data_IF_703940996404
#
_entry.id   IF_703940996404
#
_cell.length_a   1.000
_cell.length_b   1.000
_cell.length_c   1.000
_cell.angle_alpha   90.00
_cell.angle_beta   90.00
_cell.angle_gamma   90.00
#
_symmetry.space_group_name_H-M   'P 1'
#
loop_
_entity.id
_entity.type
_entity.pdbx_description
1 polymer ?
#
# COMPACT_ATOMS: atom_id res chain seq x y z
N UNK A 1 5.92 0.24 12.34
CA UNK A 1 5.05 -0.41 11.30
C UNK A 1 6.00 1.14 10.23
N UNK A 2 5.91 0.08 9.29
CA UNK A 2 6.36 0.95 8.04
C UNK A 2 5.14 0.74 6.91
N UNK A 3 4.81 2.04 6.59
CA UNK A 3 4.01 2.38 4.97
C UNK A 3 4.70 2.86 4.24
N UNK A 4 4.76 1.59 2.77
CA UNK A 4 5.79 1.54 1.61
C UNK A 4 4.50 1.90 0.44
N UNK A 5 5.34 3.01 -0.42
CA UNK A 5 4.70 2.65 -1.60
C UNK A 5 5.08 1.81 -2.36
N UNK A 6 4.33 1.35 -3.36
CA UNK A 6 4.69 0.52 -4.41
C UNK A 6 5.78 0.79 -5.49
N UNK A 7 5.84 2.24 -5.57
CA UNK A 7 7.61 2.65 -6.67
C UNK A 7 8.96 1.73 -5.55
N UNK A 8 8.91 2.03 -4.17
CA UNK A 8 9.48 0.94 -2.95
C UNK A 8 10.09 -0.05 -3.54
N UNK A 9 8.49 -0.63 -3.17
CA UNK A 9 8.88 -2.47 -3.78
C UNK A 9 9.58 -2.85 -5.18
N UNK A 10 9.25 -1.74 -6.34
CA UNK A 10 9.37 -2.60 -7.37
C UNK A 10 10.96 -1.84 -8.24
N UNK A 11 11.26 -0.83 -7.30
CA UNK A 11 12.65 -0.32 -8.22
C UNK A 11 13.78 -0.62 -7.21
N UNK A 12 14.73 -1.16 -7.78
CA UNK A 12 15.89 -2.22 -7.29
C UNK A 12 16.78 -1.01 -6.79
N UNK A 13 16.78 0.14 -6.96
CA UNK A 13 17.53 0.86 -6.15
C UNK A 13 17.53 1.20 -4.88
N UNK A 14 15.73 0.64 -4.62
CA UNK A 14 15.67 0.86 -2.78
C UNK A 14 15.86 -0.40 -2.19
N UNK A 15 16.62 -1.66 -2.71
CA UNK A 15 16.57 -2.54 -2.10
C UNK A 15 16.18 -3.47 -1.47
N UNK A 16 14.44 -3.32 -1.61
CA UNK A 16 13.69 -3.52 -1.17
C UNK A 16 13.50 -4.93 -0.74
N UNK A 17 13.84 -6.11 -1.03
CA UNK A 17 13.85 -7.76 -0.83
C UNK A 17 14.86 -8.06 0.33
N UNK A 18 16.10 -7.57 0.20
CA UNK A 18 17.14 -7.65 0.59
C UNK A 18 18.37 -6.65 1.49
N UNK A 19 17.44 -5.30 1.52
CA UNK A 19 17.98 -4.35 3.16
C UNK A 19 17.52 -4.45 4.45
N UNK A 20 18.18 -4.43 5.30
CA UNK A 20 17.36 -4.80 6.79
C UNK A 20 16.58 -3.38 6.90
N UNK A 21 16.54 -2.72 6.39
CA UNK A 21 15.13 -1.76 6.75
C UNK A 21 13.91 -2.23 6.38
N UNK A 22 13.98 -2.91 6.10
CA UNK A 22 12.29 -3.67 5.41
C UNK A 22 12.12 -5.23 6.43
N UNK A 23 13.42 -5.62 7.46
CA UNK A 23 12.56 -6.78 8.53
C UNK A 23 13.04 -6.53 9.95
N UNK A 24 12.02 -7.20 10.25
CA UNK A 24 11.21 -7.20 11.88
C UNK A 24 10.76 -6.09 12.03
N UNK A 25 10.11 -5.42 10.86
CA UNK A 25 8.70 -4.57 11.19
C UNK A 25 7.77 -5.08 10.35
N UNK A 26 6.23 -4.27 10.74
CA UNK A 26 5.13 -4.71 10.59
C UNK A 26 5.13 -3.68 8.74
N UNK A 27 5.06 -4.22 8.01
CA UNK A 27 4.85 -3.46 6.42
C UNK A 27 3.83 -3.77 6.14
N UNK A 28 3.20 -2.16 5.23
CA UNK A 28 2.08 -1.97 4.50
C UNK A 28 2.17 -1.50 3.45
N UNK A 29 1.81 -2.47 2.19
CA UNK A 29 2.65 -1.70 0.87
C UNK A 29 0.89 -0.75 0.44
N UNK A 30 0.99 0.38 -0.28
CA UNK A 30 0.18 0.38 -1.15
C UNK A 30 0.44 1.09 -2.28
N UNK A 31 -0.39 1.55 -3.36
CA UNK A 31 -0.38 1.77 -4.41
C UNK A 31 -1.34 2.77 -5.20
N UNK A 32 -1.10 3.77 -5.74
CA UNK A 32 -2.40 4.52 -6.27
C UNK A 32 -2.74 4.14 -7.54
N UNK A 33 -4.57 4.03 -7.13
CA UNK A 33 -5.13 3.68 -8.19
C UNK A 33 -5.87 4.78 -8.99
N UNK A 34 -6.96 4.70 -10.01
CA UNK A 34 -7.44 5.81 -10.35
C UNK A 34 -8.51 5.76 -9.59
N UNK A 35 -9.47 6.83 -9.21
CA UNK A 35 -10.42 7.63 -8.31
C UNK A 35 -11.15 6.63 -8.56
N UNK A 36 -11.98 6.44 -9.83
CA UNK A 36 -13.18 5.48 -10.30
C UNK A 36 -12.34 4.12 -9.90
N UNK A 37 -11.40 3.88 -10.44
CA UNK A 37 -11.35 2.32 -10.20
C UNK A 37 -12.10 1.71 -8.90
N UNK A 38 -12.65 -0.17 -9.54
CA UNK A 38 -12.97 -0.83 -8.82
C UNK A 38 -11.68 -1.43 -8.26
N UNK A 39 -11.56 -2.42 -7.07
CA UNK A 39 -10.28 -3.14 -6.70
C UNK A 39 -10.00 -4.10 -8.08
N UNK A 40 -11.17 -4.98 -8.71
CA UNK A 40 -10.83 -5.61 -9.60
C UNK A 40 -10.08 -4.85 -10.87
N UNK A 41 -10.16 -3.67 -11.27
CA UNK A 41 -9.49 -3.00 -12.14
C UNK A 41 -8.32 -2.77 -11.68
N UNK A 42 -8.30 -1.82 -10.73
CA UNK A 42 -6.80 -2.22 -10.07
C UNK A 42 -5.66 -2.84 -9.29
N UNK A 43 -6.46 -4.09 -9.20
CA UNK A 43 -5.83 -5.45 -9.18
C UNK A 43 -5.24 -6.00 -10.47
N UNK A 44 -5.60 -5.42 -11.54
CA UNK A 44 -5.32 -5.62 -13.28
C UNK A 44 -4.20 -4.99 -14.11
N UNK A 45 -4.56 -3.62 -13.52
CA UNK A 45 -3.61 -2.36 -14.01
C UNK A 45 -3.15 -1.55 -12.55
N UNK A 46 -2.05 -1.88 -11.74
CA UNK A 46 -1.75 -1.37 -10.71
C UNK A 46 -0.63 -0.26 -11.09
N UNK A 47 -0.80 1.25 -10.64
CA UNK A 47 0.42 2.10 -10.77
C UNK A 47 2.02 1.28 -11.04
N UNK A 48 2.47 0.54 -9.69
CA UNK A 48 3.69 -0.23 -9.69
C UNK A 48 3.01 -1.60 -9.53
N UNK A 49 3.51 -2.60 -9.83
CA UNK A 49 3.35 -4.44 -9.85
C UNK A 49 4.43 -4.33 -8.48
N UNK A 50 3.50 -4.21 -7.39
CA UNK A 50 3.69 -4.34 -5.82
C UNK A 50 3.37 -5.93 -5.41
N UNK A 51 2.57 -7.06 -6.52
CA UNK A 51 2.23 -7.86 -6.57
C UNK A 51 3.41 -9.35 -6.71
N UNK A 52 4.69 -9.18 -7.36
CA UNK A 52 5.56 -9.83 -7.63
C UNK A 52 6.29 -9.51 -6.11
N UNK A 53 6.80 -8.63 -5.80
CA UNK A 53 7.54 -8.45 -4.92
C UNK A 53 6.93 -8.59 -3.46
N UNK A 54 5.46 -8.54 -2.88
CA UNK A 54 4.95 -8.68 -1.99
C UNK A 54 5.01 -10.59 -1.68
N UNK A 55 4.72 -10.98 -3.08
CA UNK A 55 5.11 -12.33 -3.08
C UNK A 55 6.21 -12.44 -2.45
N UNK A 56 7.01 -12.63 -3.14
CA UNK A 56 8.29 -13.17 -3.07
C UNK A 56 8.87 -12.56 -1.47
N UNK A 57 8.83 -11.56 -1.07
CA UNK A 57 9.24 -11.38 0.77
C UNK A 57 8.28 -12.16 1.85
N UNK A 58 6.93 -12.23 1.24
CA UNK A 58 6.17 -13.42 2.19
C UNK A 58 6.73 -14.82 1.86
N UNK A 59 7.49 -15.11 1.02
CA UNK A 59 7.82 -16.40 0.95
C UNK A 59 9.76 -16.56 1.82
N UNK A 60 9.74 -15.40 1.74
CA UNK A 60 11.35 -15.17 2.45
C UNK A 60 10.97 -15.07 3.52
N UNK A 61 9.85 -14.20 4.31
CA UNK A 61 9.44 -13.86 5.64
C UNK A 61 8.43 -14.38 5.77
N UNK A 62 7.91 -15.51 6.09
CA UNK A 62 6.51 -15.86 6.06
C UNK A 62 6.04 -15.35 7.67
N UNK A 63 6.70 -15.49 8.83
CA UNK A 63 6.13 -14.61 10.32
C UNK A 63 6.01 -13.10 10.28
N UNK A 64 6.79 -12.49 8.78
CA UNK A 64 6.81 -11.22 9.11
C UNK A 64 5.37 -10.72 8.98
N UNK A 65 4.34 -9.76 9.21
CA UNK A 65 3.46 -9.00 8.93
C UNK A 65 4.21 -7.99 8.00
N UNK A 66 2.63 -8.46 6.91
CA UNK A 66 3.41 -7.69 5.53
C UNK A 66 1.82 -7.62 5.02
N UNK A 67 1.32 -6.55 4.60
CA UNK A 67 -0.43 -6.10 4.46
C UNK A 67 0.09 -4.98 3.22
N UNK A 68 -1.49 -5.28 2.04
CA UNK A 68 -1.71 -4.30 0.99
C UNK A 68 -2.86 -3.68 1.70
N UNK A 69 -2.65 -2.09 1.24
CA UNK A 69 -3.54 -1.39 2.07
C UNK A 69 -4.69 -1.25 0.49
N UNK A 70 -5.53 -1.24 0.77
CA UNK A 70 -6.86 -1.15 0.13
C UNK A 70 -7.32 0.37 -0.91
N UNK A 71 -7.01 0.42 -1.75
CA UNK A 71 -6.37 1.78 -3.31
C UNK A 71 -7.55 2.69 -2.62
N UNK A 72 -8.85 2.64 -2.21
CA UNK A 72 -10.29 3.27 -1.61
C UNK A 72 -9.86 3.91 -0.61
N UNK A 73 -9.47 3.30 0.04
CA UNK A 73 -8.64 4.46 1.60
C UNK A 73 -7.61 5.40 1.26
N UNK A 74 -7.05 5.73 0.14
CA UNK A 74 -6.63 6.46 -0.02
C UNK A 74 -7.08 7.70 -0.34
N UNK A 75 -7.97 7.49 -1.61
CA UNK A 75 -9.13 8.43 -2.15
C UNK A 75 -10.03 9.08 -1.07
N UNK A 76 -9.96 8.05 -0.12
CA UNK A 76 -11.14 8.58 1.05
C UNK A 76 -10.49 9.59 1.61
N UNK A 77 -9.40 9.13 2.09
CA UNK A 77 -7.95 10.33 2.99
C UNK A 77 -8.25 11.62 1.82
N UNK A 78 -8.05 11.10 1.10
CA UNK A 78 -7.88 12.64 -0.49
C UNK A 78 -9.41 13.22 -0.30
N UNK A 79 -10.78 12.43 -0.22
CA UNK A 79 -11.92 13.20 -0.45
C UNK A 79 -12.15 14.02 1.01
N UNK A 80 -11.47 13.97 2.57
CA UNK A 80 -11.37 14.62 3.55
C UNK A 80 -10.84 15.39 3.42
N UNK A 81 -9.67 15.62 2.78
CA UNK A 81 -8.64 16.81 2.96
C UNK A 81 -9.67 18.02 2.08
N UNK A 82 -10.02 17.46 0.86
CA UNK A 82 -10.56 18.41 -0.13
C UNK A 82 -12.03 18.89 0.76
N UNK A 83 -12.91 18.00 1.63
CA UNK A 83 -13.86 18.33 2.07
C UNK A 83 -13.48 19.86 3.42
N UNK A 84 -12.31 19.20 3.44
CA UNK A 84 -11.62 20.66 4.49
C UNK A 84 -11.03 21.58 4.08
N UNK A 85 -11.04 21.82 3.06
CA UNK A 85 -10.18 22.41 2.28
C UNK A 85 -11.01 23.16 1.16
N UNK A 86 -11.19 24.49 1.37
CA UNK A 86 -11.66 26.11 0.64
C UNK A 86 -11.63 25.88 -1.13
N UNK A 87 -10.17 25.34 -0.79
CA UNK A 87 -9.88 25.66 -2.26
C UNK A 87 -9.80 24.29 -3.03
N UNK A 88 -9.79 23.72 -4.42
CA UNK A 88 -9.76 23.08 -5.35
C UNK A 88 -8.18 22.55 -4.53
N UNK A 89 -7.94 21.10 -4.27
CA UNK A 89 -6.67 20.16 -4.09
C UNK A 89 -6.41 19.92 -5.48
N UNK A 90 -5.01 19.77 -5.63
CA UNK A 90 -4.13 18.52 -6.77
C UNK A 90 -5.20 17.59 -6.34
N UNK A 91 -5.29 16.14 -7.74
CA UNK A 91 -6.20 15.09 -7.97
C UNK A 91 -5.37 14.32 -7.48
N UNK A 92 -4.33 14.25 -6.55
CA UNK A 92 -3.12 13.50 -6.19
C UNK A 92 -3.30 12.43 -4.80
N UNK A 93 -2.94 11.35 -4.93
CA UNK A 93 -3.37 10.68 -3.59
C UNK A 93 -2.74 11.07 -2.60
N UNK A 94 -2.79 11.45 -1.25
CA UNK A 94 -2.38 12.06 -0.15
C UNK A 94 -0.44 11.07 -0.05
N UNK A 95 0.34 11.89 0.90
CA UNK A 95 1.57 11.53 0.96
C UNK A 95 1.85 10.44 2.09
N UNK A 96 2.67 9.43 2.13
CA UNK A 96 2.80 8.32 2.84
C UNK A 96 2.64 8.67 4.27
N UNK A 97 3.53 9.49 4.45
CA UNK A 97 3.17 10.20 6.09
C UNK A 97 1.76 11.01 6.53
N UNK A 98 1.31 11.18 5.49
CA UNK A 98 -0.42 11.74 6.11
C UNK A 98 -1.42 10.21 5.96
N UNK A 99 -0.98 9.28 4.82
CA UNK A 99 -2.06 7.72 5.22
C UNK A 99 -1.18 7.12 6.40
N UNK A 100 -0.07 7.22 6.87
CA UNK A 100 0.43 6.45 8.57
C UNK A 100 -0.41 6.97 9.63
N UNK A 101 -0.58 8.57 9.67
CA UNK A 101 -0.74 9.02 10.81
C UNK A 101 -2.25 8.94 10.87
N UNK A 102 -3.18 8.56 9.75
CA UNK A 102 -4.75 8.11 9.56
C UNK A 102 -4.85 6.62 9.57
N UNK A 103 -3.72 6.13 9.20
CA UNK A 103 -4.01 4.52 9.63
C UNK A 103 -3.50 4.18 11.21
N UNK A 104 -2.94 5.29 11.81
CA UNK A 104 -2.74 4.76 13.06
C UNK A 104 -3.69 4.91 14.28
N UNK A 105 -4.75 5.83 13.74
CA UNK A 105 -6.03 6.42 14.35
C UNK A 105 -7.64 6.16 13.98
N UNK A 106 -7.68 4.65 12.74
CA UNK A 106 -8.68 4.11 12.43
C UNK A 106 -7.97 2.78 12.43
N UNK A 107 -8.51 2.07 13.06
CA UNK A 107 -7.83 0.60 12.80
C UNK A 107 -7.87 0.15 11.86
N UNK A 108 -6.63 -1.25 11.33
CA UNK A 108 -6.51 -1.59 10.22
C UNK A 108 -6.87 -2.06 8.81
N UNK A 109 -7.40 -1.45 7.53
CA UNK A 109 -8.04 -1.97 6.75
C UNK A 109 -7.26 -2.54 5.59
N UNK A 110 -6.77 -3.88 5.39
CA UNK A 110 -6.61 -4.59 4.75
C UNK A 110 -7.30 -5.15 3.84
N UNK A 111 -6.10 -5.66 2.67
CA UNK A 111 -6.38 -6.52 1.77
C UNK A 111 -6.08 -7.72 1.75
N UNK A 112 -7.12 -8.89 2.08
CA UNK A 112 -6.53 -9.90 2.67
C UNK A 112 -6.31 -11.01 1.00
N UNK A 113 -5.19 -10.85 0.56
CA UNK A 113 -4.76 -11.19 -1.07
C UNK A 113 -3.78 -12.63 -1.11
N UNK A 114 -3.74 -13.57 0.12
CA UNK A 114 -3.32 -14.73 0.52
C UNK A 114 -3.78 -15.60 -0.66
N UNK A 115 -5.29 -15.85 -0.50
CA UNK A 115 -5.80 -16.92 -1.36
C UNK A 115 -5.06 -16.71 -2.86
N UNK A 116 -5.67 -15.39 -3.32
CA UNK A 116 -5.72 -14.95 -4.72
C UNK A 116 -3.91 -15.13 -5.28
N UNK A 117 -2.87 -15.18 -4.62
CA UNK A 117 -1.51 -14.98 -4.61
C UNK A 117 -1.06 -16.61 -4.69
N UNK A 118 -1.40 -17.39 -3.87
CA UNK A 118 -1.10 -18.48 -3.45
C UNK A 118 0.13 -18.51 -2.57
N UNK A 119 -0.26 -17.67 -1.71
CA UNK A 119 0.78 -17.46 -0.36
C UNK A 119 0.36 -18.15 0.97
N UNK A 120 0.99 -19.53 1.17
CA UNK A 120 0.43 -20.32 2.33
C UNK A 120 0.48 -19.45 3.75
N UNK A 121 -0.17 -20.05 4.83
CA UNK A 121 -0.10 -19.41 6.20
C UNK A 121 1.34 -18.89 6.78
#
# INVERSE_FOLDING_TARGET
MRIINSQILTNPNHHFLDSSLYKDVILVAWDPAPYSANLNQWYKKPDYNLFTPYVQHRQRHPNQPFYILHPKFIWQLWDIIQENTKEKIQPNPPSSGFIDLHQLSKGLQFIDLRKKLNISK
#
